data_IF_176353495691
#
_entry.id   IF_176353495691
#
_cell.length_a   1.000
_cell.length_b   1.000
_cell.length_c   1.000
_cell.angle_alpha   90.00
_cell.angle_beta   90.00
_cell.angle_gamma   90.00
#
_symmetry.space_group_name_H-M   'P 1'
#
loop_
_entity.id
_entity.type
_entity.pdbx_description
1 polymer ?
#
# COMPACT_ATOMS: atom_id res chain seq x y z
N UNK A 1 14.26 -7.64 -40.92
CA UNK A 1 14.63 -8.31 -40.04
C UNK A 1 15.56 -8.50 -39.31
N UNK A 2 15.59 -7.97 -37.73
CA UNK A 2 14.66 -8.65 -37.06
C UNK A 2 14.61 -7.68 -36.41
N UNK A 3 13.50 -7.79 -35.68
CA UNK A 3 12.56 -7.46 -34.64
C UNK A 3 12.71 -8.64 -33.89
N UNK A 4 13.60 -8.46 -32.74
CA UNK A 4 13.46 -9.77 -31.40
C UNK A 4 12.12 -9.75 -30.73
N UNK A 5 11.23 -10.38 -31.23
CA UNK A 5 9.73 -10.94 -30.40
C UNK A 5 10.31 -11.77 -29.02
N UNK A 6 10.08 -11.13 -27.94
CA UNK A 6 9.12 -11.41 -26.62
C UNK A 6 9.36 -10.55 -25.69
N UNK A 7 8.36 -9.15 -26.32
CA UNK A 7 7.76 -8.23 -25.16
C UNK A 7 6.67 -8.01 -25.04
N UNK A 8 5.51 -8.77 -25.19
CA UNK A 8 4.10 -8.96 -25.14
C UNK A 8 3.61 -9.86 -24.21
N UNK A 9 3.15 -9.44 -22.84
CA UNK A 9 2.51 -10.68 -22.49
C UNK A 9 1.69 -9.39 -21.03
N UNK A 10 2.29 -8.38 -20.37
CA UNK A 10 1.38 -7.57 -19.32
C UNK A 10 1.09 -6.58 -19.52
N UNK A 11 1.23 -5.72 -20.97
CA UNK A 11 0.03 -4.71 -21.14
C UNK A 11 -1.31 -5.06 -21.97
N UNK A 12 -1.41 -6.30 -21.92
CA UNK A 12 -2.75 -6.30 -22.83
C UNK A 12 -3.68 -6.52 -21.67
N UNK A 13 -3.55 -6.57 -20.21
CA UNK A 13 -4.60 -6.90 -19.00
C UNK A 13 -5.15 -5.37 -18.79
N UNK A 14 -4.08 -4.10 -19.38
CA UNK A 14 -4.54 -3.08 -18.50
C UNK A 14 -4.55 -2.17 -20.37
N UNK A 15 -6.11 -1.84 -20.60
CA UNK A 15 -6.16 -0.67 -21.49
C UNK A 15 -5.31 0.60 -21.50
N UNK A 16 -4.73 0.46 -22.62
CA UNK A 16 -4.09 1.61 -23.00
C UNK A 16 -4.34 2.98 -22.05
N UNK A 17 -5.67 3.32 -22.58
CA UNK A 17 -6.20 4.57 -22.70
C UNK A 17 -6.22 4.55 -20.86
N UNK A 18 -6.40 3.63 -20.11
CA UNK A 18 -6.49 3.80 -18.69
C UNK A 18 -4.97 3.92 -18.05
N UNK A 19 -4.12 3.29 -18.57
CA UNK A 19 -2.41 3.93 -18.44
C UNK A 19 -2.67 4.85 -18.67
N UNK A 20 -2.47 5.52 -19.75
CA UNK A 20 -2.59 7.02 -20.18
C UNK A 20 -3.46 8.57 -19.21
N UNK A 21 -4.56 7.77 -18.80
CA UNK A 21 -5.54 8.21 -17.68
C UNK A 21 -4.90 8.57 -16.43
N UNK A 22 -4.54 7.11 -16.65
CA UNK A 22 -3.49 6.95 -14.72
C UNK A 22 -3.11 8.03 -14.66
N UNK A 23 -1.75 8.44 -16.25
CA UNK A 23 -0.29 9.45 -16.43
C UNK A 23 -0.56 10.80 -16.08
N UNK A 24 -1.78 10.74 -16.52
CA UNK A 24 -2.47 12.38 -16.38
C UNK A 24 -3.06 12.57 -15.14
N UNK A 25 -3.67 12.04 -14.47
CA UNK A 25 -4.44 11.99 -13.74
C UNK A 25 -4.38 11.70 -12.10
N UNK A 26 -2.71 10.84 -12.05
CA UNK A 26 -2.57 10.26 -11.02
C UNK A 26 -2.01 11.05 -10.01
N UNK A 27 -1.59 12.54 -10.20
CA UNK A 27 -0.60 13.51 -9.16
C UNK A 27 -2.09 13.73 -8.83
N UNK A 28 -3.04 14.34 -9.30
CA UNK A 28 -4.58 15.26 -8.83
C UNK A 28 -4.95 14.06 -7.71
N UNK A 29 -5.44 12.83 -8.42
CA UNK A 29 -6.24 12.14 -7.45
C UNK A 29 -5.39 11.32 -6.96
N UNK A 30 -4.58 10.79 -6.85
CA UNK A 30 -3.95 9.79 -6.08
C UNK A 30 -4.18 10.17 -4.44
N UNK A 31 -3.56 10.91 -4.22
CA UNK A 31 -3.78 11.32 -2.76
C UNK A 31 -4.93 11.14 -2.41
N UNK A 32 -5.89 11.86 -2.70
CA UNK A 32 -7.16 11.65 -2.45
C UNK A 32 -7.87 10.57 -2.12
N UNK A 33 -7.69 9.41 -3.30
CA UNK A 33 -8.03 8.09 -3.40
C UNK A 33 -6.96 7.15 -2.38
N UNK A 34 -5.96 7.73 -2.29
CA UNK A 34 -5.47 6.92 -0.77
C UNK A 34 -5.74 7.22 0.33
N UNK A 35 -6.14 8.44 0.39
CA UNK A 35 -6.74 8.96 1.91
C UNK A 35 -8.23 8.28 1.84
N UNK A 36 -8.97 8.07 0.78
CA UNK A 36 -9.91 8.08 0.89
C UNK A 36 -10.12 5.80 1.52
N UNK A 37 -9.18 5.32 0.88
CA UNK A 37 -8.73 3.90 1.15
C UNK A 37 -8.36 3.97 2.89
N UNK A 38 -7.33 4.51 3.20
CA UNK A 38 -7.14 4.63 4.17
C UNK A 38 -8.40 4.75 5.52
N UNK A 39 -8.67 6.07 5.04
CA UNK A 39 -9.91 6.53 5.77
C UNK A 39 -11.02 4.94 5.46
N UNK A 40 -11.52 4.60 4.67
CA UNK A 40 -12.19 3.07 4.40
C UNK A 40 -11.44 2.15 5.58
N UNK A 41 -10.36 1.78 5.31
CA UNK A 41 -9.69 0.72 6.51
C UNK A 41 -10.44 1.08 7.57
N UNK A 42 -9.79 2.91 8.23
CA UNK A 42 -10.09 3.03 10.00
C UNK A 42 -11.92 2.43 9.96
N UNK A 43 -12.48 3.34 9.02
CA UNK A 43 -13.93 3.10 9.15
C UNK A 43 -14.46 1.79 9.42
N UNK A 44 -13.88 0.50 8.52
CA UNK A 44 -14.31 -0.66 8.94
C UNK A 44 -14.27 -1.21 10.39
N UNK A 45 -12.95 -0.48 10.93
CA UNK A 45 -12.74 -0.77 12.12
C UNK A 45 -13.64 -0.49 13.29
N UNK A 46 -13.37 0.60 12.84
CA UNK A 46 -14.74 1.37 13.78
C UNK A 46 -15.94 1.03 14.47
N UNK A 47 -16.49 0.94 13.09
CA UNK A 47 -17.98 0.18 12.69
C UNK A 47 -17.81 -0.88 13.14
N UNK A 48 -16.93 -2.03 13.33
CA UNK A 48 -16.70 -3.21 13.82
C UNK A 48 -17.00 -3.12 15.45
N UNK A 49 -16.33 -2.40 16.10
CA UNK A 49 -16.07 -2.05 17.12
C UNK A 49 -17.31 -1.44 18.05
N UNK A 50 -18.26 -0.67 17.11
CA UNK A 50 -19.69 0.49 17.70
C UNK A 50 -20.64 -0.87 17.87
N UNK A 51 -20.67 -2.07 16.61
CA UNK A 51 -21.66 -2.50 16.51
C UNK A 51 -21.21 -4.06 17.59
N UNK A 52 -19.71 -4.70 18.07
CA UNK A 52 -19.44 -5.22 18.93
C UNK A 52 -20.12 -4.94 20.40
N UNK A 53 -20.89 -6.72 20.83
CA UNK A 53 -21.35 -6.23 22.01
C UNK A 53 -20.35 -6.74 22.97
N UNK A 54 -19.34 -6.94 23.00
CA UNK A 54 -17.94 -7.59 23.99
C UNK A 54 -16.88 -6.26 23.45
N UNK A 55 -15.97 -6.26 24.54
CA UNK A 55 -15.28 -5.26 24.49
C UNK A 55 -13.96 -5.94 24.12
N UNK A 56 -13.52 -5.99 22.79
CA UNK A 56 -12.52 -5.87 21.83
C UNK A 56 -10.79 -5.88 22.55
N UNK A 57 -9.95 -6.72 22.67
CA UNK A 57 -8.70 -6.43 23.66
C UNK A 57 -7.71 -5.91 22.91
N UNK A 58 -6.94 -5.36 23.13
CA UNK A 58 -6.09 -4.68 22.81
C UNK A 58 -5.13 -5.65 21.44
N UNK A 59 -5.01 -6.85 21.85
CA UNK A 59 -4.17 -7.29 20.73
C UNK A 59 -4.84 -7.57 19.31
N UNK A 60 -6.36 -7.17 19.32
CA UNK A 60 -7.01 -7.14 17.83
C UNK A 60 -6.87 -5.76 17.32
N UNK A 61 -6.11 -4.71 18.21
CA UNK A 61 -5.58 -3.59 17.40
C UNK A 61 -4.43 -3.49 16.81
N UNK A 62 -3.48 -4.19 16.98
CA UNK A 62 -2.14 -4.52 16.59
C UNK A 62 -1.85 -4.47 14.96
N UNK A 63 -2.67 -5.55 14.36
CA UNK A 63 -2.26 -5.65 13.18
C UNK A 63 -2.80 -4.47 12.39
N UNK A 64 -3.96 -3.68 12.38
CA UNK A 64 -4.13 -2.49 12.11
C UNK A 64 -3.61 -1.06 12.35
N UNK A 65 -2.51 -1.22 13.89
CA UNK A 65 -1.70 -0.14 13.78
C UNK A 65 -0.46 -0.22 13.22
N UNK A 66 -0.13 -1.44 13.26
CA UNK A 66 1.03 -2.55 12.16
C UNK A 66 1.07 -1.78 10.75
N UNK A 67 -0.22 -2.09 10.34
CA UNK A 67 -0.31 -1.67 9.01
C UNK A 67 -0.56 -0.54 8.51
N UNK A 68 -0.30 0.68 9.73
CA UNK A 68 -0.77 2.01 9.67
C UNK A 68 0.96 2.73 9.56
N UNK A 69 2.08 1.95 10.30
CA UNK A 69 3.16 2.07 10.34
C UNK A 69 3.91 1.76 9.03
N UNK A 70 3.43 0.51 8.85
CA UNK A 70 3.79 -0.15 7.32
C UNK A 70 3.69 0.96 5.99
N UNK A 71 2.36 1.48 6.26
CA UNK A 71 1.84 2.59 5.12
C UNK A 71 3.02 3.84 5.39
N UNK A 72 3.24 4.49 6.38
CA UNK A 72 3.96 5.41 6.69
C UNK A 72 5.73 5.12 6.29
N UNK A 73 6.34 3.93 6.77
CA UNK A 73 7.42 3.60 6.01
C UNK A 73 7.69 3.26 4.63
N UNK A 74 6.77 2.79 3.98
CA UNK A 74 6.71 2.70 2.75
C UNK A 74 6.65 4.11 1.90
N UNK A 75 5.99 5.01 2.38
CA UNK A 75 5.74 6.40 2.01
C UNK A 75 6.48 6.95 2.50
N UNK A 76 7.42 7.16 3.30
CA UNK A 76 8.82 8.60 3.69
C UNK A 76 10.04 8.03 3.11
N UNK A 77 9.94 6.95 2.19
CA UNK A 77 11.02 6.65 0.95
C UNK A 77 11.39 7.65 0.15
N UNK A 78 12.03 8.19 -0.44
CA UNK A 78 12.31 9.05 -1.79
C UNK A 78 12.62 8.13 -2.99
N UNK A 79 11.87 7.97 -3.94
CA UNK A 79 11.71 7.76 -4.89
C UNK A 79 12.80 8.10 -5.84
N UNK A 80 13.67 9.20 -5.67
CA UNK A 80 14.79 9.61 -6.14
C UNK A 80 16.02 8.54 -5.88
N UNK A 81 15.89 8.10 -4.95
CA UNK A 81 17.01 7.42 -4.48
C UNK A 81 17.21 5.81 -4.31
N UNK A 82 15.47 5.27 -5.11
CA UNK A 82 15.66 4.16 -5.70
C UNK A 82 15.87 4.32 -7.41
N UNK A 83 15.72 5.55 -7.82
CA UNK A 83 16.20 5.69 -9.38
C UNK A 83 17.47 5.79 -10.14
N UNK A 84 18.40 6.92 -9.59
CA UNK A 84 19.61 7.05 -9.86
C UNK A 84 20.43 5.67 -9.49
N UNK A 85 21.34 5.42 -10.06
CA UNK A 85 22.51 4.75 -10.00
C UNK A 85 23.47 5.57 -9.99
N UNK A 86 23.88 6.09 -9.01
CA UNK A 86 25.78 6.62 -9.44
C UNK A 86 26.56 5.34 -8.34
N UNK A 87 27.56 5.33 -9.45
CA UNK A 87 28.64 4.35 -9.54
C UNK A 87 29.43 4.67 -8.05
N UNK A 88 29.20 5.85 -7.71
CA UNK A 88 30.25 6.15 -6.26
C UNK A 88 29.50 6.17 -4.96
N UNK A 89 28.33 5.79 -4.95
CA UNK A 89 27.46 6.03 -3.90
C UNK A 89 26.63 4.87 -3.72
N UNK A 90 27.15 3.35 -3.70
CA UNK A 90 26.22 1.85 -3.63
C UNK A 90 25.52 2.41 -2.21
N UNK A 91 26.38 2.70 -1.28
CA UNK A 91 25.89 2.84 0.09
C UNK A 91 23.86 3.59 0.27
N UNK A 92 24.13 4.15 -0.17
CA UNK A 92 22.41 5.01 -0.30
C UNK A 92 21.24 3.92 -0.96
N UNK A 93 21.64 3.52 -2.18
CA UNK A 93 20.79 2.93 -3.08
C UNK A 93 20.52 1.16 -2.41
N UNK A 94 21.37 0.99 -1.25
CA UNK A 94 21.02 -0.56 -0.89
C UNK A 94 20.45 -0.19 0.07
N UNK A 95 20.47 1.24 0.70
CA UNK A 95 19.42 1.66 2.37
C UNK A 95 17.86 1.67 2.17
N UNK A 96 17.67 2.43 0.82
CA UNK A 96 17.00 2.57 0.05
C UNK A 96 15.81 1.43 -0.21
N UNK A 97 16.76 0.28 -0.82
CA UNK A 97 16.07 -0.82 -1.21
C UNK A 97 15.71 -1.91 -0.23
N UNK A 98 16.65 -1.76 1.14
CA UNK A 98 16.17 -3.00 2.23
C UNK A 98 15.18 -1.93 2.87
N UNK A 99 15.17 -0.60 3.35
CA UNK A 99 13.85 0.13 3.84
C UNK A 99 12.63 -0.49 2.89
N UNK A 100 12.31 -0.22 1.58
CA UNK A 100 11.32 -0.76 0.77
C UNK A 100 11.24 -1.88 1.30
N UNK A 101 11.86 -3.13 1.29
CA UNK A 101 11.47 -4.69 1.27
C UNK A 101 11.12 -4.72 2.43
N UNK A 102 12.10 -4.17 3.98
CA UNK A 102 11.35 -4.30 5.26
C UNK A 102 9.99 -3.87 5.37
N UNK A 103 9.63 -2.59 4.83
CA UNK A 103 8.32 -1.85 4.64
C UNK A 103 7.10 -3.02 4.12
N UNK A 104 7.28 -3.44 3.26
CA UNK A 104 6.65 -5.04 2.26
C UNK A 104 6.46 -5.79 3.33
N UNK A 105 7.30 -6.34 3.79
CA UNK A 105 7.59 -7.43 4.84
C UNK A 105 6.65 -7.05 6.07
N UNK A 106 6.90 -5.92 6.59
CA UNK A 106 6.13 -5.78 7.74
C UNK A 106 4.55 -5.42 7.38
N UNK A 107 3.93 -4.83 5.97
CA UNK A 107 2.77 -5.00 5.37
C UNK A 107 1.89 -6.20 5.69
N UNK A 108 2.66 -7.11 5.25
CA UNK A 108 2.92 -8.52 4.84
C UNK A 108 2.59 -9.19 5.98
N UNK A 109 2.92 -9.12 7.18
CA UNK A 109 3.43 -9.53 8.61
C UNK A 109 1.96 -9.08 9.14
N UNK A 110 1.61 -7.54 9.20
CA UNK A 110 0.06 -7.40 9.33
C UNK A 110 -0.79 -8.08 8.83
N UNK A 111 -0.79 -8.08 7.37
CA UNK A 111 -1.67 -9.30 7.10
C UNK A 111 -2.58 -10.52 7.62
N UNK A 112 -0.79 -11.26 7.62
CA UNK A 112 -1.12 -12.66 8.16
C UNK A 112 -1.70 -12.24 9.80
N UNK A 113 -0.81 -11.58 10.50
CA UNK A 113 -1.51 -11.20 12.27
C UNK A 113 -3.13 -11.05 11.86
N UNK A 114 -3.97 -10.42 10.95
CA UNK A 114 -4.96 -10.05 10.99
C UNK A 114 -6.02 -11.30 10.86
N UNK A 115 -5.41 -11.91 9.61
CA UNK A 115 -6.24 -13.22 9.43
C UNK A 115 -5.75 -14.35 10.36
N UNK A 116 -4.63 -14.28 11.35
CA UNK A 116 -4.46 -14.79 12.60
C UNK A 116 -5.52 -15.12 13.42
N UNK A 117 -5.57 -13.53 14.00
CA UNK A 117 -6.79 -13.06 14.86
C UNK A 117 -8.04 -13.57 14.33
N UNK A 118 -8.49 -13.55 13.42
CA UNK A 118 -9.78 -13.90 12.79
C UNK A 118 -9.98 -15.20 13.23
N UNK A 119 -8.89 -16.21 12.66
CA UNK A 119 -9.01 -17.94 13.18
C UNK A 119 -8.82 -18.15 14.50
N UNK A 120 -7.75 -17.49 15.44
CA UNK A 120 -8.07 -17.56 16.83
C UNK A 120 -8.96 -17.47 17.68
N UNK A 121 -9.50 -15.96 17.37
CA UNK A 121 -10.94 -15.12 18.36
C UNK A 121 -11.84 -15.41 17.87
N UNK A 122 -12.07 -15.87 16.30
CA UNK A 122 -13.69 -15.33 15.64
C UNK A 122 -13.78 -17.24 15.07
N UNK A 123 -13.06 -17.94 14.40
CA UNK A 123 -13.59 -19.06 13.94
C UNK A 123 -13.39 -20.29 15.24
N UNK A 124 -12.15 -20.25 16.04
CA UNK A 124 -11.95 -21.25 16.78
C UNK A 124 -12.87 -21.35 18.30
N UNK A 125 -13.93 -20.11 18.15
CA UNK A 125 -14.87 -19.81 19.08
C UNK A 125 -16.21 -20.30 19.15
N UNK A 126 -17.14 -21.42 19.80
CA UNK A 126 -17.87 -21.53 19.09
C UNK A 126 -19.22 -21.05 19.30
N UNK A 127 -19.08 -20.08 20.53
CA UNK A 127 -20.04 -19.33 20.98
C UNK A 127 -20.35 -17.61 20.38
N UNK A 128 -20.20 -17.64 19.36
CA UNK A 128 -19.99 -16.57 19.06
C UNK A 128 -20.73 -16.80 17.28
N UNK A 129 -21.80 -16.02 17.47
CA UNK A 129 -22.92 -15.87 16.16
C UNK A 129 -22.05 -15.47 15.29
N UNK A 130 -22.72 -15.97 13.84
CA UNK A 130 -22.07 -15.32 12.72
C UNK A 130 -21.45 -13.84 12.63
N UNK A 131 -22.60 -12.65 13.55
CA UNK A 131 -22.58 -11.32 13.47
C UNK A 131 -21.61 -10.68 14.44
N UNK A 132 -21.21 -11.57 15.39
CA UNK A 132 -20.03 -11.36 16.74
C UNK A 132 -18.63 -11.67 15.88
N UNK A 133 -18.61 -12.37 14.98
CA UNK A 133 -17.37 -12.34 14.37
C UNK A 133 -17.03 -11.53 13.23
N UNK A 134 -18.03 -10.23 13.16
CA UNK A 134 -17.71 -9.30 12.33
C UNK A 134 -16.31 -8.39 12.17
N UNK A 135 -15.73 -7.90 13.70
CA UNK A 135 -14.73 -7.72 13.69
C UNK A 135 -13.41 -8.37 13.23
N UNK A 136 -13.53 -9.33 13.28
CA UNK A 136 -12.50 -10.02 12.75
C UNK A 136 -12.55 -10.15 11.19
N UNK A 137 -13.53 -10.13 10.48
CA UNK A 137 -13.20 -9.52 9.11
C UNK A 137 -12.73 -8.24 8.51
N UNK A 138 -13.74 -7.76 9.17
CA UNK A 138 -13.28 -6.33 9.46
C UNK A 138 -11.87 -5.52 9.57
N UNK A 139 -11.30 -6.38 10.47
CA UNK A 139 -9.90 -6.39 10.63
C UNK A 139 -8.98 -6.55 9.18
N UNK A 140 -9.63 -7.53 8.76
CA UNK A 140 -8.95 -8.23 7.64
C UNK A 140 -9.06 -7.34 6.27
N UNK A 141 -9.95 -6.33 6.42
CA UNK A 141 -10.37 -5.41 5.72
C UNK A 141 -9.71 -4.23 5.52
N UNK A 142 -9.62 -3.79 6.60
CA UNK A 142 -9.13 -2.83 7.26
C UNK A 142 -7.64 -2.37 6.68
N UNK A 143 -7.00 -3.98 7.12
CA UNK A 143 -5.14 -3.92 6.84
C UNK A 143 -5.17 -4.26 5.17
N UNK A 144 -5.95 -4.68 4.64
CA UNK A 144 -6.42 -4.49 2.83
C UNK A 144 -6.12 -3.12 2.58
N UNK A 145 -7.03 -2.32 2.90
CA UNK A 145 -7.66 -0.69 2.50
C UNK A 145 -6.48 -0.19 3.04
N UNK A 146 -5.46 -0.33 4.04
CA UNK A 146 -3.96 0.52 4.40
C UNK A 146 -3.37 -0.58 3.15
N UNK A 147 -3.12 -1.50 3.26
CA UNK A 147 -1.98 -1.82 2.12
C UNK A 147 -1.77 -0.75 0.71
N UNK A 148 -3.40 -1.11 0.74
CA UNK A 148 -3.89 -0.87 -0.92
C UNK A 148 -3.59 1.11 -1.04
N UNK A 149 -4.16 1.30 -0.13
CA UNK A 149 -3.88 3.18 0.25
C UNK A 149 -2.43 3.48 0.05
N UNK A 150 -1.22 2.37 1.14
CA UNK A 150 -0.09 2.99 0.88
C UNK A 150 0.70 2.06 -0.39
N UNK A 151 0.54 1.43 -1.38
CA UNK A 151 0.74 1.38 -2.23
C UNK A 151 0.62 2.18 -3.33
N UNK A 152 -1.12 3.08 -3.60
CA UNK A 152 -1.81 3.88 -4.39
C UNK A 152 -0.92 4.90 -4.20
N UNK A 153 -0.81 5.48 -3.18
CA UNK A 153 0.19 6.74 -2.50
C UNK A 153 1.02 6.80 -3.13
N UNK A 154 1.89 5.70 -2.65
CA UNK A 154 3.27 5.44 -3.75
C UNK A 154 3.18 5.59 -4.71
N UNK A 155 2.33 4.79 -5.59
CA UNK A 155 2.55 4.93 -7.03
C UNK A 155 2.04 6.43 -7.31
N UNK A 156 1.18 6.80 -7.08
CA UNK A 156 0.78 8.14 -7.45
C UNK A 156 2.02 9.54 -7.74
N UNK A 157 2.80 9.10 -6.52
CA UNK A 157 4.10 10.19 -6.67
C UNK A 157 4.74 9.48 -7.32
N UNK A 158 4.53 10.31 -8.52
CA UNK A 158 6.00 10.26 -10.16
C UNK A 158 7.02 11.44 -9.34
N UNK A 159 7.83 10.84 -9.37
CA UNK A 159 9.07 12.00 -8.93
C UNK A 159 8.75 13.20 -10.72
N UNK A 160 8.99 13.98 -10.04
CA UNK A 160 8.93 15.03 -11.29
C UNK A 160 10.11 14.82 -12.07
N UNK A 161 10.06 15.12 -13.27
CA UNK A 161 11.02 15.64 -14.08
C UNK A 161 12.06 16.65 -13.91
N UNK A 162 13.08 16.08 -13.29
CA UNK A 162 14.29 16.73 -13.04
C UNK A 162 15.13 16.32 -14.68
N UNK A 163 14.59 17.19 -15.44
CA UNK A 163 15.07 17.27 -17.03
C UNK A 163 13.95 18.17 -17.05
N UNK A 164 14.42 19.48 -16.82
CA UNK A 164 14.13 20.58 -17.62
C UNK A 164 15.53 20.95 -17.94
N UNK A 165 15.92 20.74 -19.17
CA UNK A 165 16.95 20.77 -20.34
C UNK A 165 16.44 21.64 -21.19
N UNK A 166 15.38 22.19 -21.19
CA UNK A 166 15.02 23.55 -22.09
C UNK A 166 15.09 24.98 -21.57
N UNK A 167 16.35 25.02 -21.39
CA UNK A 167 16.32 26.67 -20.37
C UNK A 167 17.55 27.20 -20.75
N UNK A 168 18.99 26.92 -21.30
CA UNK A 168 20.03 27.43 -21.44
C UNK A 168 20.33 27.51 -22.71
N UNK A 169 20.62 28.39 -24.01
CA UNK A 169 21.29 28.81 -24.70
C UNK A 169 20.46 29.11 -26.30
N UNK A 170 19.77 30.40 -25.81
CA UNK A 170 19.37 31.22 -26.84
C UNK A 170 19.39 32.72 -26.75
N UNK A 171 20.79 33.17 -26.93
CA UNK A 171 21.06 34.19 -27.59
C UNK A 171 22.42 34.17 -28.37
#
# INVERSE_FOLDING_TARGET
MLCPGTCYSAEYFISPALIQWWNENARRWGPIVSGVLFGAGWWFWADAIALSPHRVPFDQYLPGIIATLALVMINLIRKDELADIDPFDDASYCRARVWLFLSYVVSFASLVAAVWVMIQHYSSNPDFTPAEKWPGAAGIFQVSFILGSALLFFISRTPGNSSSYDGYGAF
#
